data_IF_310302499780
#
_entry.id   IF_310302499780
#
_cell.length_a   1.000
_cell.length_b   1.000
_cell.length_c   1.000
_cell.angle_alpha   90.00
_cell.angle_beta   90.00
_cell.angle_gamma   90.00
#
_symmetry.space_group_name_H-M   'P 1'
#
loop_
_entity.id
_entity.type
_entity.pdbx_description
1 polymer ?
#
# COMPACT_ATOMS: atom_id res chain seq x y z
N UNK A 1 5.17 18.54 -19.15
CA UNK A 1 4.01 18.10 -18.19
C UNK A 1 3.16 18.37 -19.05
N UNK A 2 2.59 16.89 -18.92
CA UNK A 2 0.63 16.83 -19.29
C UNK A 2 -0.29 17.94 -19.06
N UNK A 3 -0.97 18.05 -19.37
CA UNK A 3 -1.85 18.94 -18.90
C UNK A 3 -2.74 17.93 -17.94
N UNK A 4 -2.77 16.47 -17.74
CA UNK A 4 -3.12 15.38 -16.87
C UNK A 4 -1.79 15.68 -15.94
N UNK A 5 -0.94 15.49 -15.82
CA UNK A 5 0.19 15.57 -14.98
C UNK A 5 -0.06 17.06 -14.10
N UNK A 6 0.01 18.09 -14.65
CA UNK A 6 -0.64 19.08 -13.99
C UNK A 6 -1.45 18.79 -12.61
N UNK A 7 -3.16 18.34 -13.26
CA UNK A 7 -4.30 18.19 -12.49
C UNK A 7 -4.18 17.20 -11.62
N UNK A 8 -2.63 15.92 -12.08
CA UNK A 8 -2.58 15.31 -10.80
C UNK A 8 -2.01 15.84 -9.15
N UNK A 9 -0.88 16.97 -9.80
CA UNK A 9 -0.26 17.53 -8.74
C UNK A 9 -0.65 18.73 -8.09
N UNK A 10 -2.22 19.01 -8.76
CA UNK A 10 -2.68 20.12 -8.21
C UNK A 10 -3.37 19.33 -6.88
N UNK A 11 -4.29 18.44 -7.56
CA UNK A 11 -5.68 17.70 -6.47
C UNK A 11 -4.77 17.20 -5.56
N UNK A 12 -3.54 16.42 -5.63
CA UNK A 12 -2.86 15.80 -4.65
C UNK A 12 -2.61 17.25 -3.62
N UNK A 13 -1.33 17.90 -4.03
CA UNK A 13 -1.23 19.03 -2.89
C UNK A 13 -2.50 19.55 -2.31
N UNK A 14 -4.11 19.69 -3.18
CA UNK A 14 -5.25 19.98 -2.41
C UNK A 14 -5.67 18.96 -1.42
N UNK A 15 -5.62 18.00 -1.66
CA UNK A 15 -5.74 16.82 -0.74
C UNK A 15 -5.06 16.87 0.88
N UNK A 16 -3.83 16.75 0.29
CA UNK A 16 -2.68 16.86 1.39
C UNK A 16 -2.24 18.45 2.43
N UNK A 17 -2.96 19.13 1.62
CA UNK A 17 -2.61 20.53 2.33
C UNK A 17 -1.09 20.96 2.04
N UNK A 18 -0.52 20.62 0.69
CA UNK A 18 0.58 20.96 0.36
C UNK A 18 0.88 22.35 -0.54
N UNK A 19 1.61 23.61 -0.04
CA UNK A 19 1.72 24.85 -0.64
C UNK A 19 2.88 24.71 -1.02
N UNK A 20 3.91 23.78 -0.88
CA UNK A 20 5.38 23.86 -1.38
C UNK A 20 5.06 23.09 -2.82
N UNK A 21 4.03 22.74 -3.26
CA UNK A 21 4.02 21.78 -4.36
C UNK A 21 4.50 20.34 -4.22
N UNK A 22 3.76 19.41 -5.35
CA UNK A 22 4.43 18.15 -5.36
C UNK A 22 5.07 17.92 -6.18
N UNK A 23 6.53 17.37 -6.58
CA UNK A 23 7.85 16.86 -6.57
C UNK A 23 7.02 15.89 -8.11
N UNK A 24 7.23 15.49 -9.15
CA UNK A 24 6.75 14.57 -10.01
C UNK A 24 6.47 13.11 -9.24
N UNK A 25 7.88 12.43 -9.14
CA UNK A 25 7.88 11.23 -8.50
C UNK A 25 6.19 10.99 -7.50
N UNK A 26 5.75 12.11 -7.03
CA UNK A 26 5.14 11.38 -6.04
C UNK A 26 2.79 11.22 -7.14
N UNK A 27 3.35 11.47 -8.21
CA UNK A 27 1.97 11.75 -8.85
C UNK A 27 2.79 9.96 -9.78
N UNK A 28 3.51 9.52 -9.75
CA UNK A 28 4.00 8.08 -10.83
C UNK A 28 2.78 7.40 -10.14
N UNK A 29 2.16 7.14 -9.20
CA UNK A 29 1.57 5.83 -8.62
C UNK A 29 -0.03 6.20 -8.85
N UNK A 30 0.05 7.60 -8.96
CA UNK A 30 -1.43 8.34 -9.39
C UNK A 30 -1.97 8.70 -11.18
N UNK A 31 -0.97 7.80 -11.99
CA UNK A 31 -0.50 8.59 -13.24
C UNK A 31 -2.54 7.73 -13.96
N UNK A 32 -2.36 6.55 -13.01
CA UNK A 32 -3.60 5.89 -13.70
C UNK A 32 -5.07 6.81 -13.71
N UNK A 33 -5.20 7.46 -12.89
CA UNK A 33 -5.92 8.24 -12.20
C UNK A 33 -6.80 9.65 -12.83
N UNK A 34 -7.76 10.02 -13.34
CA UNK A 34 -8.18 10.66 -14.25
C UNK A 34 -9.28 11.69 -13.84
N UNK A 35 -9.28 13.09 -13.79
CA UNK A 35 -10.41 14.22 -13.37
C UNK A 35 -12.10 13.14 -13.69
N UNK A 36 -12.37 12.29 -14.56
CA UNK A 36 -13.36 11.70 -14.82
C UNK A 36 -13.45 10.12 -13.94
N UNK A 37 -12.72 9.16 -13.44
CA UNK A 37 -12.62 8.97 -12.00
C UNK A 37 -13.32 9.66 -10.72
N UNK A 38 -12.71 10.54 -10.46
CA UNK A 38 -13.56 11.75 -9.40
C UNK A 38 -14.73 11.77 -9.19
N UNK A 39 -14.55 12.85 -10.76
CA UNK A 39 -16.29 12.89 -11.26
C UNK A 39 -16.97 12.00 -11.23
N UNK A 40 -17.00 11.04 -11.12
CA UNK A 40 -18.06 9.96 -11.56
C UNK A 40 -18.03 9.12 -10.24
N UNK A 41 -17.29 9.30 -9.36
CA UNK A 41 -17.19 8.73 -8.15
C UNK A 41 -18.85 9.48 -7.54
N UNK A 42 -19.69 8.80 -6.47
CA UNK A 42 -20.56 9.16 -5.46
C UNK A 42 -20.20 10.38 -4.71
N UNK A 43 -20.70 11.36 -4.58
CA UNK A 43 -20.05 12.80 -3.30
C UNK A 43 -19.45 12.23 -2.30
N UNK A 44 -20.49 11.14 -1.45
CA UNK A 44 -19.59 10.42 -0.12
C UNK A 44 -18.68 9.31 -0.57
N UNK A 45 -18.60 8.45 -1.87
CA UNK A 45 -17.26 8.11 -1.94
C UNK A 45 -15.93 8.91 -2.12
N UNK A 46 -16.31 9.77 -3.02
CA UNK A 46 -14.83 10.25 -3.16
C UNK A 46 -14.82 11.38 -1.45
N UNK A 47 -15.32 12.20 -1.11
CA UNK A 47 -15.64 12.56 0.26
C UNK A 47 -14.57 11.82 1.16
N UNK A 48 -15.47 10.15 1.37
CA UNK A 48 -14.88 9.38 2.14
C UNK A 48 -13.12 9.03 1.74
N UNK A 49 -12.93 8.75 0.73
CA UNK A 49 -11.53 7.93 -0.17
C UNK A 49 -10.72 9.24 0.13
N UNK A 50 -10.85 10.44 -0.60
CA UNK A 50 -9.74 11.50 -0.60
C UNK A 50 -9.53 11.86 1.01
N UNK A 51 -10.75 11.89 1.95
CA UNK A 51 -10.38 11.80 3.38
C UNK A 51 -9.89 10.73 3.99
N UNK A 52 -9.96 9.56 3.82
CA UNK A 52 -9.00 8.68 4.14
C UNK A 52 -7.61 8.79 4.14
N UNK A 53 -7.60 8.88 2.37
CA UNK A 53 -6.37 9.71 2.07
C UNK A 53 -5.40 10.11 2.96
N UNK A 54 -6.17 11.55 2.61
CA UNK A 54 -5.60 12.46 3.28
C UNK A 54 -4.83 12.26 4.69
N UNK A 55 -5.74 11.50 5.54
CA UNK A 55 -5.25 11.66 7.15
C UNK A 55 -4.46 10.66 6.91
N UNK A 56 -4.51 9.20 6.07
CA UNK A 56 -3.39 8.22 6.74
C UNK A 56 -1.82 9.01 6.23
N UNK A 57 -2.13 9.46 4.75
CA UNK A 57 -0.81 9.98 4.21
C UNK A 57 -0.41 10.25 5.35
N UNK A 58 -0.69 11.92 6.15
CA UNK A 58 -0.49 12.43 6.99
C UNK A 58 0.03 12.22 7.83
N UNK A 59 -0.55 11.10 8.64
CA UNK A 59 -0.17 10.28 9.50
C UNK A 59 1.06 9.35 9.54
N UNK A 60 1.48 8.96 8.20
CA UNK A 60 2.48 8.14 8.09
C UNK A 60 3.63 8.87 8.01
N UNK A 61 3.88 10.25 7.61
CA UNK A 61 4.18 11.54 7.68
C UNK A 61 4.71 11.90 8.49
N UNK A 62 3.62 11.98 9.37
CA UNK A 62 3.73 12.82 11.10
C UNK A 62 5.01 11.64 11.78
N UNK A 63 4.63 10.48 11.47
CA UNK A 63 5.17 9.03 12.37
C UNK A 63 6.22 9.34 12.16
N UNK A 64 6.82 9.84 10.80
CA UNK A 64 8.38 9.33 10.46
C UNK A 64 9.15 11.06 11.27
N UNK A 65 8.08 12.34 11.51
CA UNK A 65 8.79 13.33 12.05
C UNK A 65 8.59 13.24 13.61
N UNK A 66 8.35 12.46 14.13
CA UNK A 66 8.24 12.07 15.56
C UNK A 66 9.70 11.65 15.68
N UNK A 67 10.33 11.15 15.66
CA UNK A 67 11.81 10.80 15.34
C UNK A 67 12.82 11.78 14.84
N UNK A 68 12.38 12.83 14.53
CA UNK A 68 13.49 13.77 13.98
C UNK A 68 13.81 15.07 15.31
N UNK A 69 13.11 15.10 16.33
CA UNK A 69 13.53 15.84 17.38
C UNK A 69 12.62 17.33 17.57
N UNK A 70 12.75 17.76 18.74
CA UNK A 70 11.56 19.28 18.93
C UNK A 70 12.60 20.32 17.85
N UNK A 71 11.32 20.70 17.33
CA UNK A 71 12.17 22.05 16.40
C UNK A 71 12.17 21.45 14.88
N UNK A 72 12.65 20.06 14.51
CA UNK A 72 12.47 19.77 13.19
C UNK A 72 10.91 20.26 12.51
N UNK A 73 11.32 20.99 11.05
CA UNK A 73 10.13 21.39 10.46
C UNK A 73 9.59 19.93 10.06
N UNK A 74 7.80 20.27 9.72
CA UNK A 74 7.39 19.09 9.05
C UNK A 74 7.54 18.24 7.85
N UNK A 75 8.58 16.72 8.06
CA UNK A 75 8.42 16.49 7.05
C UNK A 75 8.57 16.12 5.62
N UNK A 76 8.83 16.19 4.61
CA UNK A 76 8.37 16.11 3.44
C UNK A 76 7.84 14.81 2.94
N UNK A 77 6.78 14.79 1.88
CA UNK A 77 6.23 13.52 1.89
C UNK A 77 6.97 12.43 1.01
N UNK A 78 6.82 11.00 1.48
CA UNK A 78 7.37 10.01 0.51
C UNK A 78 6.33 9.23 -0.18
N UNK A 79 7.29 8.47 -1.20
CA UNK A 79 6.08 7.37 -1.95
C UNK A 79 5.49 6.41 -0.90
N UNK A 80 6.13 6.07 0.09
CA UNK A 80 5.16 5.34 1.58
C UNK A 80 4.02 5.88 1.90
N UNK A 81 4.27 7.50 1.83
CA UNK A 81 3.24 8.01 2.88
C UNK A 81 1.79 8.34 1.68
N UNK A 82 2.08 8.21 0.43
CA UNK A 82 1.16 7.62 -0.59
C UNK A 82 0.75 6.76 -0.59
N UNK A 83 1.28 5.89 -0.82
CA UNK A 83 1.14 4.15 -0.86
C UNK A 83 -0.30 3.83 0.69
N UNK A 84 0.26 4.67 1.64
CA UNK A 84 -0.60 4.01 3.04
C UNK A 84 -1.82 5.48 2.72
N UNK A 85 -1.89 6.51 1.98
CA UNK A 85 -2.95 7.08 1.84
C UNK A 85 -3.88 6.20 0.40
N UNK A 86 -3.25 5.82 -0.44
CA UNK A 86 -4.23 4.43 -1.36
C UNK A 86 -4.96 3.80 -0.75
N UNK A 87 -3.78 2.70 0.40
CA UNK A 87 -4.55 1.79 0.68
C UNK A 87 -5.49 2.38 1.72
N UNK A 88 -5.43 3.36 2.37
CA UNK A 88 -7.01 3.92 3.23
C UNK A 88 -7.67 4.27 2.47
N UNK A 89 -7.84 4.90 0.89
CA UNK A 89 -8.86 5.47 -0.05
C UNK A 89 -9.38 4.36 -0.23
N UNK A 90 -8.54 2.95 -0.60
CA UNK A 90 -9.35 2.10 -1.19
C UNK A 90 -10.16 1.16 -0.22
N UNK A 91 -9.71 1.41 0.96
CA UNK A 91 -10.41 0.71 2.32
C UNK A 91 -12.32 1.60 2.79
N UNK A 92 -11.64 2.49 2.29
CA UNK A 92 -13.04 3.94 2.60
C UNK A 92 -13.89 3.10 1.71
N UNK A 93 -13.59 2.96 0.28
CA UNK A 93 -14.47 2.34 -0.51
C UNK A 93 -14.99 1.15 -0.33
N UNK A 94 -14.40 0.23 0.11
CA UNK A 94 -14.59 -1.47 0.39
C UNK A 94 -15.70 -1.46 1.37
N UNK A 95 -15.67 0.06 2.22
CA UNK A 95 -16.97 0.07 3.60
C UNK A 95 -18.06 0.53 3.32
N UNK A 96 -18.17 0.89 2.01
CA UNK A 96 -19.22 1.30 1.88
C UNK A 96 -20.34 0.07 1.74
N UNK A 97 -21.34 0.45 2.23
CA UNK A 97 -22.44 -0.90 2.04
C UNK A 97 -22.79 -1.18 0.76
N UNK A 98 -22.83 -2.79 0.88
CA UNK A 98 -23.12 -3.26 -0.89
C UNK A 98 -24.61 -2.74 -1.44
N UNK A 99 -24.41 -2.53 -2.10
CA UNK A 99 -25.61 -1.76 -3.21
C UNK A 99 -25.55 -0.62 -3.32
N UNK A 100 -24.80 0.30 -2.30
CA UNK A 100 -24.37 1.96 -2.57
C UNK A 100 -23.29 2.12 -3.14
N UNK A 101 -22.67 1.22 -4.07
CA UNK A 101 -21.14 1.31 -4.30
C UNK A 101 -21.16 2.16 -5.71
N UNK A 102 -20.82 2.98 -6.32
CA UNK A 102 -20.59 3.25 -7.78
C UNK A 102 -20.36 2.57 -8.29
N UNK A 103 -20.54 1.98 -9.97
CA UNK A 103 -20.01 1.11 -11.12
C UNK A 103 -18.55 1.94 -11.18
N UNK A 104 -18.42 3.08 -11.05
CA UNK A 104 -17.08 3.68 -10.71
C UNK A 104 -16.55 3.33 -9.92
N UNK A 105 -16.63 3.18 -8.01
CA UNK A 105 -15.86 3.20 -7.32
C UNK A 105 -15.66 1.16 -7.51
N UNK A 106 -16.73 0.61 -7.94
CA UNK A 106 -16.19 -1.21 -8.47
C UNK A 106 -15.19 -1.07 -9.29
N UNK A 107 -15.02 -0.14 -10.90
CA UNK A 107 -14.37 -0.20 -11.54
C UNK A 107 -12.66 -0.07 -10.77
N UNK A 108 -13.00 0.96 -10.40
CA UNK A 108 -11.35 1.66 -9.69
C UNK A 108 -11.13 0.45 -8.47
N UNK A 109 -11.72 -0.26 -7.98
CA UNK A 109 -10.99 -1.17 -6.89
C UNK A 109 -11.08 -2.17 -7.18
N UNK A 110 -11.68 -2.63 -8.95
CA UNK A 110 -10.68 -3.99 -9.42
C UNK A 110 -9.64 -3.74 -10.11
N UNK A 111 -8.97 -2.04 -11.00
CA UNK A 111 -7.95 -1.46 -11.89
C UNK A 111 -6.93 -1.49 -10.60
N UNK A 112 -7.95 -0.95 -9.54
CA UNK A 112 -6.66 -0.74 -8.52
C UNK A 112 -5.09 -1.67 -8.49
N UNK A 113 -4.09 -1.21 -9.23
CA UNK A 113 -2.94 -2.14 -8.64
C UNK A 113 -2.32 -1.71 -6.96
N UNK A 114 -2.87 -1.09 -6.23
CA UNK A 114 -3.22 -0.05 -4.82
C UNK A 114 -2.90 -1.39 -3.97
N UNK A 115 -1.28 -0.96 -3.28
CA UNK A 115 -1.21 -1.85 -2.17
C UNK A 115 -2.48 -2.54 -1.61
N UNK A 116 -1.99 -3.48 -0.47
CA UNK A 116 -2.93 -4.29 -0.27
C UNK A 116 -3.45 -3.17 1.26
N UNK A 117 -4.62 -3.01 1.58
CA UNK A 117 -5.32 -2.19 2.32
C UNK A 117 -4.88 -2.49 3.68
N UNK A 118 -4.08 -3.94 4.03
CA UNK A 118 -3.44 -4.34 5.32
C UNK A 118 -2.10 -4.79 5.28
N UNK A 119 -0.96 -4.54 5.82
CA UNK A 119 0.39 -4.71 5.36
C UNK A 119 1.58 -3.63 6.26
N UNK A 120 2.96 -4.57 6.27
CA UNK A 120 4.11 -4.07 6.45
C UNK A 120 3.98 -2.56 5.87
N UNK A 121 4.62 -1.95 6.22
CA UNK A 121 5.39 -0.58 5.73
C UNK A 121 6.10 -0.97 4.49
N UNK A 122 6.14 -0.19 3.68
CA UNK A 122 6.55 -0.52 2.41
C UNK A 122 7.94 0.58 2.28
N UNK A 123 7.80 1.53 3.11
CA UNK A 123 8.84 2.73 3.55
C UNK A 123 10.19 3.01 4.23
N UNK A 124 9.82 1.89 5.16
CA UNK A 124 10.82 1.85 6.43
C UNK A 124 12.00 0.83 6.12
N UNK A 125 11.86 0.11 5.41
CA UNK A 125 13.09 -1.04 4.73
C UNK A 125 12.93 -0.46 3.11
N UNK A 126 14.51 0.08 3.22
CA UNK A 126 14.39 0.53 1.68
C UNK A 126 14.80 -0.84 0.85
N UNK A 127 13.46 -1.28 0.29
CA UNK A 127 13.77 -2.35 -0.70
C UNK A 127 12.76 -2.07 -1.93
N UNK A 128 12.78 -1.78 -2.96
CA UNK A 128 12.48 -1.49 -4.40
C UNK A 128 11.77 -3.00 -4.79
N UNK A 129 11.11 -3.93 -4.30
CA UNK A 129 10.80 -5.17 -4.60
C UNK A 129 9.37 -5.54 -5.10
N UNK A 130 9.56 -5.21 -6.48
CA UNK A 130 8.12 -5.71 -7.04
C UNK A 130 8.89 -7.23 -7.05
N UNK A 131 7.79 -7.92 -6.12
CA UNK A 131 7.70 -8.71 -5.50
C UNK A 131 6.29 -9.39 -5.93
N UNK A 132 6.01 -10.11 -7.38
CA UNK A 132 5.66 -10.82 -7.76
C UNK A 132 4.49 -11.33 -7.13
N UNK A 133 3.01 -10.97 -6.55
CA UNK A 133 1.81 -11.06 -5.96
C UNK A 133 1.27 -12.58 -7.09
N UNK A 134 2.31 -13.65 -7.18
CA UNK A 134 1.43 -14.77 -7.62
C UNK A 134 0.29 -15.23 -6.98
N UNK A 135 -1.32 -14.98 -7.93
CA UNK A 135 -2.21 -15.45 -7.04
C UNK A 135 -2.59 -16.46 -6.45
N UNK A 136 -3.25 -16.12 -5.36
CA UNK A 136 -3.04 -16.99 -4.06
C UNK A 136 -4.07 -18.25 -4.66
N UNK A 137 -4.36 -19.20 -5.80
CA UNK A 137 -5.30 -20.11 -6.54
C UNK A 137 -4.48 -20.92 -7.68
N UNK A 138 -3.35 -21.41 -6.36
CA UNK A 138 -3.08 -23.09 -6.66
C UNK A 138 -2.42 -23.57 -5.57
N UNK A 139 -3.00 -23.67 -4.47
CA UNK A 139 -2.80 -24.76 -3.71
C UNK A 139 -3.63 -26.23 -4.45
N UNK A 140 -3.23 -26.63 -4.99
CA UNK A 140 -3.66 -28.21 -5.63
C UNK A 140 -3.08 -29.09 -4.43
N UNK A 141 -3.71 -29.33 -3.74
CA UNK A 141 -3.44 -30.88 -3.46
C UNK A 141 -2.40 -31.79 -3.57
N UNK A 142 -1.72 -32.20 -2.70
CA UNK A 142 -0.65 -33.04 -2.92
C UNK A 142 -0.58 -34.17 -1.83
N UNK A 143 -1.41 -35.20 -2.34
CA UNK A 143 -1.60 -36.41 -1.43
C UNK A 143 -0.46 -37.08 -1.74
N UNK A 144 -0.64 -38.19 -1.15
CA UNK A 144 1.05 -39.37 -1.39
C UNK A 144 2.34 -39.17 -1.01
N UNK A 145 2.94 -39.44 -0.17
CA UNK A 145 2.47 -41.38 0.74
C UNK A 145 4.01 -41.25 1.84
N UNK A 146 4.29 -42.37 2.07
CA UNK A 146 4.55 -42.70 4.04
C UNK A 146 5.88 -42.58 4.11
N UNK A 147 6.65 -42.32 5.14
CA UNK A 147 8.08 -42.41 5.62
C UNK A 147 8.09 -43.75 6.17
N UNK A 148 9.29 -44.20 5.23
CA UNK A 148 10.08 -45.48 5.70
C UNK A 148 10.95 -45.60 6.90
N UNK A 149 10.63 -46.81 7.61
CA UNK A 149 11.38 -47.25 8.73
C UNK A 149 12.51 -47.70 8.52
N UNK A 150 13.63 -47.22 9.57
CA UNK A 150 15.00 -47.63 10.11
C UNK A 150 16.08 -47.85 9.25
N UNK A 151 17.02 -48.39 10.09
CA UNK A 151 17.25 -48.35 11.70
C UNK A 151 18.91 -47.88 12.15
N UNK A 152 18.34 -47.62 13.34
CA UNK A 152 20.11 -47.09 14.27
C UNK A 152 20.85 -48.18 14.33
N UNK A 153 22.35 -48.09 13.34
CA UNK A 153 23.25 -49.23 14.01
C UNK A 153 24.13 -48.41 14.36
N UNK A 154 24.31 -48.58 15.80
CA UNK A 154 26.01 -47.79 16.46
C UNK A 154 27.11 -48.48 16.19
N UNK A 155 28.29 -47.55 16.84
CA UNK A 155 29.65 -48.06 17.15
C UNK A 155 30.16 -46.78 17.28
N UNK A 156 30.97 -46.86 17.95
CA UNK A 156 32.21 -46.44 18.91
C UNK A 156 32.57 -45.23 18.55
N UNK A 157 33.65 -44.20 19.57
CA UNK A 157 34.72 -44.68 20.22
C UNK A 157 35.36 -43.66 21.28
N UNK A 158 35.82 -43.77 22.21
CA UNK A 158 36.93 -42.93 22.90
C UNK A 158 36.86 -41.76 23.99
N UNK A 159 37.03 -41.75 25.30
CA UNK A 159 37.36 -40.99 25.65
C UNK A 159 38.90 -40.57 25.28
N UNK A 160 39.29 -39.49 25.76
CA UNK A 160 40.12 -39.38 27.16
C UNK A 160 39.88 -38.19 28.04
N UNK A 161 39.85 -38.09 29.65
CA UNK A 161 40.23 -37.09 30.36
C UNK A 161 40.33 -35.70 30.32
N UNK A 162 39.61 -34.99 30.91
CA UNK A 162 39.76 -33.73 32.07
C UNK A 162 39.31 -33.46 33.21
#
# INVERSE_FOLDING_TARGET
MSKHETWLKKTLADILGEDRGIPDYMIDRLRAFTPEDLDELRVNEREAALSAFARVARQSRDARGGELGEGAGRPAYVDGDIDWGLRAAKSALEEQPAGEMSEKALELLSDCTCPAATGPNPGIDGGSGYDDVEPALERESREDDPVPSEPATGAGERDPRA
#
